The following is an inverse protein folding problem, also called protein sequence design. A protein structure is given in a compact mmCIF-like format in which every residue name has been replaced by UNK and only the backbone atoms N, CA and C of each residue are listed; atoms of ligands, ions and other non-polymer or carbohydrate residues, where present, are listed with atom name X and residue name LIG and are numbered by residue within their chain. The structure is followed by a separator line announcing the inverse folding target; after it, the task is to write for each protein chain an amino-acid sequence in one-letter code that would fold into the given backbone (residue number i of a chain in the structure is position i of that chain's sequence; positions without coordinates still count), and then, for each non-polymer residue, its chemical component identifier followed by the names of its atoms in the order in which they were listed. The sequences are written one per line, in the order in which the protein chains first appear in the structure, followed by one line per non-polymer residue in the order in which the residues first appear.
data_IF_195836678101
#
_entry.id   IF_195836678101
#
_cell.length_a   1.000
_cell.length_b   1.000
_cell.length_c   1.000
_cell.angle_alpha   90.00
_cell.angle_beta   90.00
_cell.angle_gamma   90.00
#
_symmetry.space_group_name_H-M   'P 1'
#
loop_
_entity.id
_entity.type
_entity.pdbx_description
1 polymer ?
#
# COMPACT_ATOMS: atom_id res chain seq x y z
N UNK A 1 -8.54 27.31 -4.11
CA UNK A 1 -9.76 26.20 -4.16
C UNK A 1 -9.57 24.83 -5.28
N UNK A 2 -9.73 24.83 -6.26
CA UNK A 2 -9.34 23.69 -6.88
C UNK A 2 -8.64 22.27 -6.73
N UNK A 3 -7.57 22.83 -6.01
CA UNK A 3 -7.08 21.66 -5.21
C UNK A 3 -7.52 20.84 -3.94
N UNK A 4 -8.54 21.71 -3.09
CA UNK A 4 -8.42 21.28 -2.31
C UNK A 4 -9.71 20.57 -2.56
N UNK A 5 -10.99 21.05 -3.34
CA UNK A 5 -11.93 19.92 -4.20
C UNK A 5 -11.13 18.82 -4.40
N UNK A 6 -10.10 18.90 -5.38
CA UNK A 6 -9.98 17.41 -6.18
C UNK A 6 -9.19 16.71 -4.80
N UNK A 7 -8.57 16.90 -4.15
CA UNK A 7 -8.14 16.15 -2.83
C UNK A 7 -9.23 15.55 -2.00
N UNK A 8 -10.33 16.50 -1.48
CA UNK A 8 -11.30 15.83 -0.98
C UNK A 8 -12.41 14.91 -1.80
N UNK A 9 -12.34 15.11 -3.07
CA UNK A 9 -12.73 13.84 -4.16
C UNK A 9 -11.79 12.46 -3.77
N UNK A 10 -10.69 12.64 -4.26
CA UNK A 10 -9.78 11.23 -3.81
C UNK A 10 -9.99 10.68 -2.61
N UNK A 11 -10.13 11.84 -1.60
CA UNK A 11 -9.93 10.84 -0.10
C UNK A 11 -11.65 10.11 0.13
N UNK A 12 -12.48 10.99 -0.77
CA UNK A 12 -14.01 10.32 -0.39
C UNK A 12 -13.83 8.92 -1.41
N UNK A 13 -13.59 9.14 -2.58
CA UNK A 13 -13.31 7.79 -3.32
C UNK A 13 -12.36 6.67 -2.38
N UNK A 14 -11.23 6.99 -2.30
CA UNK A 14 -10.33 6.00 -1.50
C UNK A 14 -11.18 5.29 -0.20
N UNK A 15 -11.81 6.08 0.59
CA UNK A 15 -12.51 5.92 1.84
C UNK A 15 -13.75 4.76 1.38
N UNK A 16 -14.67 4.99 0.24
CA UNK A 16 -15.54 4.58 -0.10
C UNK A 16 -15.16 2.77 -0.87
N UNK A 17 -14.02 2.83 -1.15
CA UNK A 17 -13.18 1.98 -1.62
C UNK A 17 -12.52 1.08 -0.53
N UNK A 18 -12.39 1.53 0.28
CA UNK A 18 -11.87 1.01 1.55
C UNK A 18 -12.94 0.33 2.37
N UNK A 19 -14.25 1.09 2.63
CA UNK A 19 -15.80 0.76 3.10
C UNK A 19 -15.92 -0.99 2.73
N UNK A 20 -16.02 -0.52 0.82
CA UNK A 20 -16.36 -1.72 -0.06
C UNK A 20 -15.68 -2.99 0.58
N UNK A 21 -14.37 -2.58 0.62
CA UNK A 21 -13.27 -3.83 0.63
C UNK A 21 -13.80 -4.34 2.19
N UNK A 22 -14.03 -3.77 3.71
CA UNK A 22 -13.93 -4.29 4.80
C UNK A 22 -15.45 -4.84 4.90
N UNK A 23 -16.40 -4.39 3.94
CA UNK A 23 -17.62 -5.12 3.85
C UNK A 23 -17.49 -6.82 3.32
N UNK A 24 -16.46 -6.70 2.33
CA UNK A 24 -16.39 -8.11 1.55
C UNK A 24 -15.84 -8.78 2.71
N UNK A 25 -14.33 -8.20 3.95
CA UNK A 25 -13.78 -8.81 3.89
C UNK A 25 -14.44 -9.48 5.28
N UNK A 26 -15.23 -8.69 5.96
CA UNK A 26 -16.44 -9.36 7.15
C UNK A 26 -17.18 -10.20 6.68
N UNK A 27 -17.64 -9.66 5.50
CA UNK A 27 -19.22 -10.74 5.46
C UNK A 27 -18.84 -11.81 4.40
N UNK A 28 -17.86 -11.91 3.89
CA UNK A 28 -17.66 -13.06 2.88
C UNK A 28 -16.23 -14.35 3.65
N UNK A 29 -15.12 -12.90 3.79
CA UNK A 29 -13.70 -13.66 3.66
C UNK A 29 -13.34 -14.21 5.20
N UNK A 30 -14.15 -13.36 6.28
CA UNK A 30 -13.73 -13.78 7.36
C UNK A 30 -14.29 -14.74 7.92
N UNK A 31 -15.36 -15.14 7.50
CA UNK A 31 -16.13 -15.96 8.39
C UNK A 31 -15.41 -17.59 7.25
N UNK A 32 -14.95 -17.57 6.53
CA UNK A 32 -14.22 -18.80 5.95
C UNK A 32 -12.84 -19.04 7.10
N UNK A 33 -12.03 -18.10 7.32
CA UNK A 33 -11.04 -18.07 7.94
C UNK A 33 -11.08 -16.98 9.21
N UNK A 34 -11.86 -17.99 9.92
CA UNK A 34 -12.26 -16.83 11.71
C UNK A 34 -10.49 -16.96 12.22
N UNK A 35 -10.17 -17.87 12.58
CA UNK A 35 -8.86 -18.02 13.06
C UNK A 35 -7.67 -17.10 12.71
N UNK A 36 -7.83 -16.12 11.14
CA UNK A 36 -7.09 -15.44 10.77
C UNK A 36 -7.60 -14.19 10.78
N UNK A 37 -8.65 -13.39 11.15
CA UNK A 37 -9.45 -12.72 11.36
C UNK A 37 -8.70 -11.51 11.48
N UNK A 38 -8.20 -11.65 12.66
CA UNK A 38 -6.87 -10.45 13.04
C UNK A 38 -5.84 -10.25 11.94
N UNK A 39 -5.23 -11.69 11.31
CA UNK A 39 -4.10 -11.02 10.03
C UNK A 39 -4.62 -10.10 9.23
N UNK A 40 -5.79 -11.15 8.67
CA UNK A 40 -6.49 -10.70 7.85
C UNK A 40 -6.72 -8.56 7.22
N UNK A 41 -7.58 -8.78 9.02
CA UNK A 41 -7.59 -7.21 9.00
C UNK A 41 -6.73 -6.07 9.30
N UNK A 42 -5.85 -6.44 10.09
CA UNK A 42 -4.25 -5.90 9.99
C UNK A 42 -3.70 -6.07 8.86
N UNK A 43 -3.42 -6.94 7.47
CA UNK A 43 -2.95 -7.14 5.97
C UNK A 43 -3.88 -6.06 5.48
N UNK A 44 -5.29 -5.51 5.88
CA UNK A 44 -6.39 -4.83 4.77
C UNK A 44 -5.54 -3.53 5.03
N UNK A 45 -5.34 -3.05 6.49
CA UNK A 45 -4.96 -2.14 6.89
C UNK A 45 -4.18 -1.25 6.28
N UNK A 46 -2.68 -2.64 6.49
CA UNK A 46 -1.14 -2.29 5.96
C UNK A 46 -1.25 -1.62 4.33
N UNK A 47 -2.03 -2.48 3.34
CA UNK A 47 -2.52 -2.14 2.26
C UNK A 47 -2.92 -0.93 1.95
N UNK A 48 -3.77 -0.46 2.52
CA UNK A 48 -4.65 0.89 2.62
C UNK A 48 -3.49 2.01 2.70
N UNK A 49 -2.68 1.75 4.41
CA UNK A 49 -1.98 2.52 4.29
C UNK A 49 -0.77 2.92 3.51
N UNK A 50 -0.54 1.88 2.65
CA UNK A 50 0.55 1.89 1.54
C UNK A 50 0.03 2.81 0.88
N UNK A 51 -0.92 2.27 0.02
CA UNK A 51 -1.90 2.99 -1.13
C UNK A 51 -2.00 4.66 -0.91
N UNK A 52 -2.11 4.64 0.79
CA UNK A 52 -2.34 6.21 0.70
C UNK A 52 -1.09 6.62 1.01
N UNK A 53 -0.46 6.41 1.56
CA UNK A 53 1.05 7.03 1.18
C UNK A 53 1.65 7.58 -0.40
N UNK A 54 1.45 6.05 -1.05
CA UNK A 54 1.63 6.66 -2.39
C UNK A 54 1.10 7.73 -2.86
N UNK A 55 -0.33 7.69 -2.68
CA UNK A 55 -1.32 8.90 -3.30
C UNK A 55 -1.51 10.10 -2.55
N UNK A 56 -0.81 9.79 -1.71
CA UNK A 56 -1.10 11.28 -0.88
C UNK A 56 0.78 11.88 -1.09
N UNK A 57 1.63 11.36 -1.59
CA UNK A 57 3.27 11.69 -1.51
C UNK A 57 3.75 13.16 -2.13
N UNK A 58 2.64 13.73 -3.31
CA UNK A 58 2.71 14.78 -3.39
C UNK A 58 2.25 16.06 -3.05
N UNK A 59 1.35 16.13 -1.67
CA UNK A 59 0.54 16.69 -0.68
C UNK A 59 1.36 17.68 -0.21
N UNK A 60 1.73 18.75 -0.12
CA UNK A 60 2.75 19.77 0.45
C UNK A 60 2.51 19.72 2.15
N UNK A 61 1.25 18.80 2.84
CA UNK A 61 1.32 18.08 4.01
C UNK A 61 2.22 17.66 4.46
N UNK A 62 3.78 17.27 4.70
CA UNK A 62 4.56 16.75 5.20
C UNK A 62 4.26 16.09 6.04
N UNK A 63 3.30 16.52 7.54
CA UNK A 63 2.02 15.96 8.25
C UNK A 63 1.54 14.71 7.82
N UNK A 64 1.02 14.74 7.00
CA UNK A 64 0.21 13.58 6.72
C UNK A 64 0.67 12.46 5.88
N UNK A 65 2.04 12.59 5.57
CA UNK A 65 2.61 11.84 4.75
C UNK A 65 3.80 11.35 5.63
N UNK A 66 3.96 11.72 6.76
CA UNK A 66 5.07 11.28 7.42
C UNK A 66 3.73 10.08 8.53
N UNK A 67 2.61 10.73 9.22
CA UNK A 67 1.56 10.00 10.30
C UNK A 67 1.10 8.86 8.93
N UNK A 68 1.20 8.63 7.86
CA UNK A 68 0.84 7.51 7.09
C UNK A 68 1.64 7.33 7.11
N UNK A 69 2.79 7.26 6.73
CA UNK A 69 4.15 6.32 6.95
C UNK A 69 4.13 5.27 7.87
N UNK A 70 4.51 5.83 9.21
CA UNK A 70 4.87 5.48 10.21
C UNK A 70 3.45 4.64 10.78
N UNK A 71 2.15 4.82 10.78
CA UNK A 71 1.06 4.33 10.59
C UNK A 71 1.08 2.73 10.01
N UNK A 72 1.47 3.16 8.82
CA UNK A 72 1.81 2.09 7.72
C UNK A 72 2.44 0.80 8.22
N UNK A 73 4.07 1.55 8.61
CA UNK A 73 4.69 0.23 9.05
C UNK A 73 4.50 0.04 10.36
N UNK A 74 3.63 0.71 11.40
CA UNK A 74 3.39 -0.45 12.38
C UNK A 74 2.16 -1.29 12.17
N UNK A 75 1.50 -1.23 11.45
CA UNK A 75 0.50 -1.94 10.76
C UNK A 75 0.88 -3.23 10.26
N UNK A 76 2.11 -2.90 9.31
CA UNK A 76 2.91 -4.23 8.96
C UNK A 76 3.39 -5.29 10.13
N UNK A 77 4.08 -4.03 11.05
CA UNK A 77 5.15 -4.74 11.57
C UNK A 77 4.32 -5.79 12.84
N UNK A 78 2.97 -5.26 12.68
CA UNK A 78 1.44 -6.44 13.69
C UNK A 78 0.99 -7.12 13.02
N UNK A 79 0.91 -7.07 11.63
CA UNK A 79 0.72 -7.77 10.71
C UNK A 79 1.64 -9.30 10.53
N UNK A 80 2.87 -8.83 10.78
CA UNK A 80 4.17 -9.77 10.46
C UNK A 80 4.15 -10.81 11.80
N UNK A 81 3.90 -9.80 12.87
CA UNK A 81 3.47 -10.44 14.17
C UNK A 81 2.81 -11.70 14.32
N UNK A 82 1.64 -11.30 13.65
CA UNK A 82 0.49 -12.21 13.53
C UNK A 82 0.97 -13.02 12.87
N UNK A 83 1.53 -13.00 11.73
CA UNK A 83 1.71 -14.02 10.64
C UNK A 83 2.89 -15.00 11.57
N UNK A 84 4.10 -14.28 12.03
CA UNK A 84 5.32 -14.99 12.84
C UNK A 84 4.80 -16.07 14.19
N UNK A 85 3.75 -15.31 14.95
CA UNK A 85 3.16 -16.44 15.93
C UNK A 85 2.11 -17.60 15.40
N UNK A 86 1.37 -17.57 14.12
CA UNK A 86 1.16 -18.32 13.39
C UNK A 86 1.58 -19.30 12.73
N UNK A 87 3.09 -19.25 12.26
CA UNK A 87 3.89 -19.90 11.70
C UNK A 87 4.34 -20.41 12.96
N UNK A 88 4.86 -20.10 13.97
CA UNK A 88 5.11 -20.78 15.26
C UNK A 88 4.57 -21.33 15.70
N UNK A 89 3.02 -21.27 16.13
CA UNK A 89 1.97 -22.47 16.18
C UNK A 89 1.63 -23.25 14.89
N UNK A 90 1.78 -23.26 14.13
CA UNK A 90 1.10 -24.44 13.04
C UNK A 90 2.50 -25.01 12.25
N UNK A 91 3.37 -24.46 12.50
CA UNK A 91 4.73 -25.77 11.55
C UNK A 91 4.73 -25.64 10.03
N UNK A 92 3.85 -24.91 9.50
CA UNK A 92 3.42 -24.70 7.94
C UNK A 92 3.93 -23.42 7.31
N UNK A 93 4.84 -23.85 6.39
CA UNK A 93 6.21 -22.81 5.58
C UNK A 93 4.49 -22.27 4.71
N UNK A 94 3.69 -22.55 4.45
CA UNK A 94 3.05 -22.94 3.38
C UNK A 94 1.51 -21.26 3.13
N UNK A 95 2.01 -20.38 4.60
CA UNK A 95 0.96 -19.36 4.33
C UNK A 95 1.43 -18.13 4.17
N UNK A 96 2.88 -17.93 4.18
CA UNK A 96 3.79 -16.85 3.93
C UNK A 96 3.93 -17.56 2.52
N UNK A 97 3.15 -17.21 1.34
CA UNK A 97 3.79 -17.64 0.18
C UNK A 97 4.91 -16.39 -0.55
N UNK A 98 5.56 -17.03 -1.39
CA UNK A 98 7.10 -16.28 -2.13
C UNK A 98 6.79 -14.40 -1.92
N UNK A 99 5.63 -13.94 -2.23
CA UNK A 99 4.62 -12.88 -2.23
C UNK A 99 4.69 -12.27 -1.31
N UNK A 100 4.57 -13.16 -0.06
CA UNK A 100 4.38 -12.34 1.33
C UNK A 100 5.49 -11.90 1.99
N UNK A 101 6.74 -12.88 1.71
CA UNK A 101 8.05 -12.00 2.04
C UNK A 101 8.79 -10.99 1.01
N UNK A 102 8.10 -10.98 -0.40
CA UNK A 102 8.19 -10.13 -1.17
C UNK A 102 7.96 -8.74 -0.95
N UNK A 103 6.66 -8.82 -0.43
CA UNK A 103 5.97 -7.53 0.08
C UNK A 103 7.01 -6.85 1.35
N UNK A 104 7.39 -7.74 2.19
CA UNK A 104 7.95 -7.27 3.53
C UNK A 104 9.13 -7.25 3.13
N UNK A 105 10.14 -7.80 1.94
CA UNK A 105 11.09 -6.80 1.80
C UNK A 105 11.05 -5.41 0.64
N UNK A 106 10.24 -5.38 0.12
CA UNK A 106 9.76 -3.99 -0.63
C UNK A 106 9.26 -3.19 0.64
N UNK A 107 8.22 -3.46 1.64
CA UNK A 107 8.20 -2.41 2.76
C UNK A 107 9.66 -1.71 3.40
N UNK A 108 10.19 -2.48 4.02
CA UNK A 108 11.72 -2.75 4.40
C UNK A 108 12.82 -1.60 3.70
N UNK A 109 12.76 -2.27 2.50
CA UNK A 109 13.22 -1.25 1.54
C UNK A 109 12.72 0.33 1.87
N UNK A 110 11.73 0.19 1.51
CA UNK A 110 10.69 1.23 1.49
C UNK A 110 11.28 2.58 2.42
N UNK A 111 10.95 1.30 4.08
CA UNK A 111 11.12 2.49 4.96
C UNK A 111 12.41 3.04 5.06
N UNK A 112 13.57 2.22 4.74
CA UNK A 112 15.01 2.32 4.95
C UNK A 112 15.13 3.69 3.91
N UNK A 113 14.98 3.81 2.55
CA UNK A 113 14.84 4.49 1.68
C UNK A 113 13.78 5.70 2.14
N UNK A 114 13.25 5.85 3.07
CA UNK A 114 12.01 6.65 3.46
C UNK A 114 12.71 7.35 4.59
N UNK A 115 13.49 7.04 5.42
CA UNK A 115 14.55 6.92 6.62
C UNK A 115 15.47 8.00 6.17
N UNK A 116 15.99 7.56 4.62
CA UNK A 116 17.22 8.32 4.31
C UNK A 116 17.08 9.13 3.10
N UNK A 117 15.47 9.71 2.76
CA UNK A 117 14.99 10.68 2.37
C UNK A 117 14.50 11.84 3.30
N UNK A 118 15.00 11.77 4.34
CA UNK A 118 14.59 12.79 5.15
C UNK A 118 16.26 13.51 5.86
N UNK A 119 17.39 13.08 4.64
CA UNK A 119 18.62 13.75 4.62
C UNK A 119 18.25 14.61 3.06
N UNK A 120 18.13 15.65 3.91
CA UNK A 120 17.67 16.39 2.61
C UNK A 120 17.95 16.56 1.12
N UNK A 121 19.46 16.19 0.77
CA UNK A 121 20.04 16.19 -0.67
C UNK A 121 19.32 15.57 -1.84
N UNK A 122 18.62 14.24 -1.45
CA UNK A 122 18.42 13.12 -2.62
C UNK A 122 16.76 13.48 -3.35
N UNK A 123 15.89 14.28 -3.92
CA UNK A 123 14.98 14.47 -4.92
C UNK A 123 14.90 12.45 -5.24
N UNK A 124 15.95 12.01 -5.69
CA UNK A 124 16.02 10.91 -6.27
C UNK A 124 15.94 9.41 -5.12
N UNK A 125 16.55 9.70 -4.31
CA UNK A 125 16.04 8.65 -3.37
C UNK A 125 14.48 8.63 -3.14
N UNK A 126 13.41 9.56 -2.81
CA UNK A 126 12.45 9.64 -2.52
C UNK A 126 11.39 9.44 -3.92
N UNK A 127 12.22 9.26 -4.95
CA UNK A 127 11.52 8.18 -6.70
C UNK A 127 11.17 7.15 -6.40
N UNK A 128 12.99 6.63 -5.82
CA UNK A 128 12.91 5.21 -5.61
C UNK A 128 12.16 4.70 -4.36
N UNK A 129 11.77 5.60 -3.73
CA UNK A 129 10.96 5.04 -2.49
C UNK A 129 9.77 4.96 -2.98
N UNK A 130 8.81 6.12 -3.30
CA UNK A 130 7.64 5.60 -4.26
C UNK A 130 7.45 4.21 -5.39
N UNK A 131 8.38 4.03 -5.57
CA UNK A 131 8.46 3.05 -6.95
C UNK A 131 8.73 1.51 -6.27
N UNK A 132 9.73 1.35 -4.92
CA UNK A 132 9.70 0.58 -3.85
C UNK A 132 8.32 -0.30 -2.94
N UNK A 133 7.39 1.13 -2.63
CA UNK A 133 6.23 1.61 -2.19
C UNK A 133 4.96 0.55 -2.90
N UNK A 134 4.99 0.76 -4.30
CA UNK A 134 4.47 0.65 -5.47
C UNK A 134 4.42 -0.82 -5.57
N UNK A 135 6.15 -1.51 -5.77
CA UNK A 135 6.11 -3.24 -6.09
C UNK A 135 5.94 -3.39 -5.01
N UNK A 136 5.83 -3.33 -3.75
CA UNK A 136 5.44 -3.86 -2.39
C UNK A 136 4.20 -3.98 -2.37
N UNK A 137 2.93 -2.95 -2.94
CA UNK A 137 1.66 -2.64 -3.29
C UNK A 137 1.53 -3.90 -4.17
N UNK A 138 2.19 -3.71 -4.87
CA UNK A 138 2.08 -4.59 -5.94
C UNK A 138 1.81 -6.62 -5.54
N UNK A 139 2.90 -6.64 -4.44
CA UNK A 139 3.36 -8.07 -4.11
C UNK A 139 2.31 -8.32 -2.93
N UNK A 140 1.82 -7.16 -2.20
CA UNK A 140 0.67 -7.96 -1.35
C UNK A 140 -0.64 -7.85 -2.19
N UNK A 141 -0.63 -7.05 -3.34
CA UNK A 141 -1.58 -7.81 -4.33
C UNK A 141 -1.74 -9.02 -4.36
N UNK A 142 -1.01 -9.60 -5.12
CA UNK A 142 -0.44 -11.06 -5.70
C UNK A 142 -0.43 -11.84 -4.39
N UNK A 143 0.08 -11.67 -3.24
CA UNK A 143 -0.41 -12.26 -2.31
C UNK A 143 -2.02 -12.85 -1.52
N UNK A 144 -2.96 -11.73 -1.45
CA UNK A 144 -3.95 -11.75 -0.98
C UNK A 144 -5.19 -12.15 -2.34
N UNK A 145 -4.39 -11.83 -3.44
CA UNK A 145 -5.17 -12.50 -4.59
C UNK A 145 -5.08 -13.78 -4.91
N UNK A 146 -3.71 -14.36 -4.33
CA UNK A 146 -3.79 -15.60 -4.58
C UNK A 146 -4.44 -17.13 -3.67
N UNK A 147 -5.11 -16.12 -2.79
CA UNK A 147 -6.61 -17.29 -1.77
C UNK A 147 -7.41 -16.77 -2.55
N UNK A 148 -8.30 -17.72 -2.64
CA UNK A 148 -9.32 -18.20 -3.97
C UNK A 148 -10.38 -17.77 -3.31
N UNK A 149 -11.07 -17.34 -1.68
CA UNK A 149 -12.01 -16.81 -1.79
C UNK A 149 -11.95 -15.14 -1.91
N UNK A 150 -11.13 -14.94 -1.95
CA UNK A 150 -10.63 -13.49 -2.34
C UNK A 150 -11.05 -13.00 -3.70
N UNK A 151 -10.59 -13.79 -4.60
CA UNK A 151 -10.90 -12.88 -6.46
C UNK A 151 -12.52 -13.67 -6.33
N UNK A 152 -13.08 -14.37 -5.77
CA UNK A 152 -14.85 -14.31 -5.43
C UNK A 152 -15.32 -13.87 -5.20
N UNK A 153 -15.03 -13.28 -4.23
CA UNK A 153 -15.51 -11.94 -3.11
C UNK A 153 -15.44 -10.42 -4.46
N UNK A 154 -16.31 -10.47 -4.62
CA UNK A 154 -16.57 -9.20 -5.70
C UNK A 154 -16.38 -7.86 -5.15
N UNK A 155 -16.92 -8.17 -3.59
CA UNK A 155 -16.86 -6.52 -2.97
C UNK A 155 -15.56 -6.26 -2.27
N UNK A 156 -14.55 -7.31 -1.89
CA UNK A 156 -13.44 -7.51 -1.50
C UNK A 156 -12.93 -7.05 -3.07
N UNK A 157 -12.51 -7.78 -3.76
CA UNK A 157 -11.48 -7.91 -5.16
C UNK A 157 -11.90 -6.87 -5.86
N UNK A 158 -12.59 -6.17 -6.43
CA UNK A 158 -12.88 -4.88 -7.28
C UNK A 158 -12.33 -3.83 -6.36
N UNK A 159 -12.81 -3.73 -5.64
CA UNK A 159 -11.98 -2.19 -4.80
C UNK A 159 -10.73 -2.51 -4.45
N UNK A 160 -9.81 -3.50 -4.16
CA UNK A 160 -8.59 -4.12 -4.25
C UNK A 160 -7.98 -3.55 -5.04
N UNK A 161 -8.35 -4.23 -6.57
CA UNK A 161 -8.03 -4.08 -7.77
C UNK A 161 -8.12 -2.38 -8.07
N UNK A 162 -9.04 -2.19 -8.09
CA UNK A 162 -9.17 -0.52 -8.18
C UNK A 162 -7.72 -0.10 -7.80
N UNK A 163 -8.26 -0.11 -6.36
CA UNK A 163 -6.54 0.92 -5.46
C UNK A 163 -4.95 0.73 -5.94
N UNK A 164 -5.02 -0.53 -6.38
CA UNK A 164 -3.37 -1.37 -7.12
C UNK A 164 -3.66 -0.46 -8.85
N UNK A 165 -4.62 -0.11 -9.62
CA UNK A 165 -4.39 0.43 -10.52
C UNK A 165 -4.04 1.80 -10.22
N UNK A 166 -5.22 2.47 -9.80
CA UNK A 166 -5.09 3.43 -9.28
C UNK A 166 -3.29 3.88 -8.87
N UNK A 167 -2.67 2.96 -8.00
CA UNK A 167 -1.70 3.48 -7.44
C UNK A 167 -0.54 2.91 -8.38
N UNK A 168 -0.79 2.18 -9.52
CA UNK A 168 0.26 2.11 -10.26
C UNK A 168 0.28 3.19 -11.27
N UNK A 169 -1.21 4.02 -11.59
CA UNK A 169 -1.29 5.10 -12.59
C UNK A 169 -0.89 6.04 -12.16
N UNK A 170 -1.28 6.43 -10.69
CA UNK A 170 -0.03 7.66 -9.84
C UNK A 170 1.33 7.51 -10.19
N UNK A 171 1.98 5.82 -9.79
CA UNK A 171 3.17 6.20 -9.59
C UNK A 171 3.56 6.40 -11.53
N UNK A 172 3.17 6.14 -12.47
CA UNK A 172 3.82 6.33 -13.48
C UNK A 172 3.28 7.51 -14.18
N UNK A 173 1.95 8.01 -13.87
CA UNK A 173 1.82 9.55 -14.49
C UNK A 173 2.74 10.81 -14.12
N UNK A 174 2.25 10.22 -12.66
CA UNK A 174 2.68 11.49 -11.24
C UNK A 174 4.00 11.67 -11.57
N UNK A 175 4.78 10.08 -10.95
CA UNK A 175 5.80 10.51 -9.99
C UNK A 175 6.95 10.36 -10.96
N UNK A 176 6.66 9.60 -12.57
CA UNK A 176 7.49 9.05 -13.89
C UNK A 176 7.33 10.05 -14.85
N UNK A 177 6.35 10.36 -15.50
CA UNK A 177 5.83 11.88 -16.52
C UNK A 177 6.07 12.85 -15.96
N UNK A 178 5.76 13.82 -14.99
CA UNK A 178 5.91 14.53 -14.66
C UNK A 178 7.22 15.54 -14.14
N UNK A 179 7.95 14.58 -13.59
CA UNK A 179 9.29 14.85 -13.31
C UNK A 179 10.33 14.75 -14.81
N UNK A 180 9.96 13.80 -15.71
CA UNK A 180 10.83 13.74 -17.26
C UNK A 180 10.49 15.20 -17.76
N UNK A 181 9.45 15.63 -17.89
CA UNK A 181 8.79 16.89 -17.72
C UNK A 181 9.46 17.98 -17.63
N UNK A 182 9.85 18.27 -16.34
CA UNK A 182 10.59 19.11 -15.32
C UNK A 182 11.76 18.97 -15.26
N UNK A 183 12.71 18.06 -15.46
CA UNK A 183 14.06 18.07 -16.18
C UNK A 183 14.75 18.42 -17.14
N UNK A 184 13.77 17.72 -18.28
CA UNK A 184 13.65 18.27 -19.84
C UNK A 184 13.29 20.15 -19.95
N UNK A 185 12.60 20.65 -19.12
CA UNK A 185 12.48 22.11 -18.79
C UNK A 185 13.70 22.77 -18.20
N UNK A 186 14.52 22.18 -17.50
CA UNK A 186 16.03 22.71 -16.86
C UNK A 186 16.69 22.59 -17.86
N UNK A 187 17.15 22.07 -18.55
CA UNK A 187 18.20 21.28 -19.83
C UNK A 187 18.01 22.62 -20.90
N UNK A 188 16.92 23.16 -21.05
CA UNK A 188 16.60 23.77 -22.09
C UNK A 188 16.60 25.42 -21.80
N UNK A 189 17.19 25.89 -20.48
CA UNK A 189 17.32 27.32 -19.69
C UNK A 189 18.75 27.42 -19.64
#
# INVERSE_FOLDING_TARGET
MLHQKKNRLLLGVFSSLSLIMFWGLFRSIIPVFPEHSSSMIVGVLAYLALIFIVLTSEWKNQGVSTTAGMAGVLLIAIHLVFEMNMIAAIRFPALTNPFGYAALAAFLIALIMKGLSMIDQWQTIRQYVHGVMTIGAGFVYWHVASIGIVTTTWTFFIPFTALLIWTLVHFGVVIIFQKKTAALQQTDS
#
